data_IF_813375021558
#
_entry.id   IF_813375021558
#
_cell.length_a   1.000
_cell.length_b   1.000
_cell.length_c   1.000
_cell.angle_alpha   90.00
_cell.angle_beta   90.00
_cell.angle_gamma   90.00
#
_symmetry.space_group_name_H-M   'P 1'
#
loop_
_entity.id
_entity.type
_entity.pdbx_description
1 polymer ?
#
# COMPACT_ATOMS: atom_id res chain seq x y z
N UNK A 1 13.50 0.35 29.19
CA UNK A 1 13.14 1.88 28.96
C UNK A 1 13.90 2.26 27.75
N UNK A 2 15.62 2.45 28.07
CA UNK A 2 16.11 2.85 27.15
C UNK A 2 15.98 2.58 25.92
N UNK A 3 15.77 1.14 25.53
CA UNK A 3 14.99 0.27 24.83
C UNK A 3 14.59 0.69 23.80
N UNK A 4 13.61 0.57 24.34
CA UNK A 4 12.17 0.93 23.97
C UNK A 4 12.25 2.51 22.96
N UNK A 5 12.75 3.33 23.75
CA UNK A 5 13.07 4.84 23.18
C UNK A 5 13.97 4.30 21.46
N UNK A 6 15.16 3.39 21.76
CA UNK A 6 15.83 3.59 21.24
C UNK A 6 15.00 2.97 19.55
N UNK A 7 14.31 1.94 19.69
CA UNK A 7 13.41 1.42 19.09
C UNK A 7 12.00 1.97 18.28
N UNK A 8 11.36 3.23 19.59
CA UNK A 8 11.08 4.44 18.86
C UNK A 8 11.30 5.22 17.79
N UNK A 9 12.33 5.50 18.13
CA UNK A 9 13.89 6.34 17.22
C UNK A 9 13.88 5.69 15.69
N UNK A 10 14.35 4.81 15.87
CA UNK A 10 14.26 3.89 14.56
C UNK A 10 13.27 3.89 13.94
N UNK A 11 12.01 3.27 14.40
CA UNK A 11 10.90 3.41 13.76
C UNK A 11 10.78 4.79 12.88
N UNK A 12 10.72 5.96 13.52
CA UNK A 12 10.85 7.15 13.33
C UNK A 12 11.77 7.67 12.11
N UNK A 13 12.70 7.37 12.04
CA UNK A 13 13.80 8.12 10.97
C UNK A 13 13.47 6.90 9.79
N UNK A 14 12.42 5.79 9.55
CA UNK A 14 12.60 4.93 8.54
C UNK A 14 11.62 6.18 7.82
N UNK A 15 10.64 6.76 8.36
CA UNK A 15 9.57 7.67 7.35
C UNK A 15 8.66 6.83 6.70
N UNK A 16 8.95 5.26 6.37
CA UNK A 16 8.44 4.37 5.39
C UNK A 16 7.60 3.54 5.98
N UNK A 17 5.84 3.81 5.52
CA UNK A 17 4.88 3.13 5.64
C UNK A 17 4.98 1.69 5.12
N UNK A 18 4.80 0.79 5.68
CA UNK A 18 4.77 -0.76 5.33
C UNK A 18 3.35 -0.88 5.06
N UNK A 19 3.35 -1.41 3.79
CA UNK A 19 1.52 -1.70 3.46
C UNK A 19 1.44 -3.27 4.26
N UNK A 20 0.09 -3.28 4.79
CA UNK A 20 -0.42 -4.31 5.59
C UNK A 20 -0.03 -5.67 5.03
N UNK A 21 -0.48 -6.84 5.75
CA UNK A 21 0.49 -7.84 5.29
C UNK A 21 -1.48 -8.04 4.27
N UNK A 22 -2.60 -8.01 4.33
CA UNK A 22 -3.44 -7.96 3.54
C UNK A 22 -3.50 -7.61 2.09
N UNK A 23 -2.87 -6.15 1.82
CA UNK A 23 -2.17 -5.55 0.96
C UNK A 23 -1.46 -6.37 0.02
N UNK A 24 -0.57 -6.37 0.71
CA UNK A 24 0.88 -7.75 0.33
C UNK A 24 0.37 -9.00 -0.25
N UNK A 25 -0.66 -9.16 0.24
CA UNK A 25 -1.13 -10.86 -0.52
C UNK A 25 -2.45 -10.45 -1.11
N UNK A 26 -2.90 -9.34 -1.89
CA UNK A 26 -3.73 -9.43 -2.96
C UNK A 26 -3.03 -9.80 -4.17
N UNK A 27 -3.92 -10.28 -5.27
CA UNK A 27 -3.78 -10.73 -6.20
C UNK A 27 -3.13 -10.17 -7.15
N UNK A 28 -2.04 -10.08 -7.97
CA UNK A 28 -1.26 -9.64 -8.70
C UNK A 28 -0.91 -8.11 -8.16
N UNK A 29 -0.49 -8.03 -7.11
CA UNK A 29 0.02 -7.33 -6.30
C UNK A 29 1.35 -7.71 -6.11
N UNK A 30 2.35 -7.03 -6.25
CA UNK A 30 3.95 -7.57 -5.76
C UNK A 30 4.68 -6.33 -4.89
N UNK A 31 5.46 -6.57 -3.78
CA UNK A 31 5.74 -6.28 -3.76
C UNK A 31 6.50 -4.73 -3.44
N UNK A 32 7.51 -4.74 -4.10
CA UNK A 32 7.43 -3.20 -4.91
C UNK A 32 6.41 -2.33 -5.30
N UNK A 33 5.00 -2.66 -6.11
CA UNK A 33 4.03 -2.13 -6.01
C UNK A 33 3.91 -1.85 -4.25
N UNK A 34 3.26 -2.18 -3.46
CA UNK A 34 3.04 -2.52 -2.38
C UNK A 34 3.55 -1.38 -1.38
N UNK A 35 4.92 -1.34 -2.06
CA UNK A 35 5.48 -0.33 -0.80
C UNK A 35 5.74 1.15 -1.90
N UNK A 36 5.46 1.17 -3.10
CA UNK A 36 5.41 2.27 -3.48
C UNK A 36 3.82 2.79 -3.46
N UNK A 37 3.22 2.13 -3.04
CA UNK A 37 2.05 2.82 -2.85
C UNK A 37 1.42 2.60 -1.50
N UNK A 38 2.43 2.21 -0.68
CA UNK A 38 2.75 2.54 0.82
C UNK A 38 3.56 3.98 1.18
N UNK A 39 4.29 4.50 0.19
CA UNK A 39 5.09 5.81 0.00
C UNK A 39 4.10 6.83 -0.16
N UNK A 40 2.77 6.34 -0.66
CA UNK A 40 1.99 7.50 -0.93
C UNK A 40 0.92 7.50 0.22
N UNK A 41 1.00 6.48 1.18
CA UNK A 41 -0.19 6.61 1.86
C UNK A 41 -0.85 5.70 1.93
N UNK A 42 -1.25 4.99 1.01
CA UNK A 42 -1.92 3.73 0.66
C UNK A 42 -1.28 2.24 1.35
N UNK A 43 -2.14 1.78 2.59
CA UNK A 43 -1.24 1.18 3.51
C UNK A 43 -2.39 -0.34 3.54
N UNK A 44 -3.49 0.29 3.65
CA UNK A 44 -4.39 -0.46 3.70
C UNK A 44 -5.07 -1.09 2.27
N UNK A 45 -5.93 -2.22 1.87
CA UNK A 45 -6.95 -2.57 1.01
C UNK A 45 -8.06 -1.45 1.08
N UNK A 46 -8.45 -0.99 2.18
CA UNK A 46 -9.55 0.11 2.23
C UNK A 46 -8.94 1.36 1.66
N UNK A 47 -7.72 1.71 1.92
CA UNK A 47 -6.93 3.15 1.26
C UNK A 47 -6.83 2.37 -0.08
N UNK A 48 -6.56 1.69 -0.78
CA UNK A 48 -6.33 1.38 -2.16
C UNK A 48 -8.04 1.29 -2.56
N UNK A 49 -8.77 1.37 -1.96
CA UNK A 49 -9.79 1.07 -3.03
C UNK A 49 -10.41 2.55 -2.83
N UNK A 50 -10.02 3.19 -2.22
CA UNK A 50 -10.08 4.93 -2.04
C UNK A 50 -9.79 5.50 -2.61
N UNK A 51 -8.90 4.56 -3.94
CA UNK A 51 -7.73 5.83 -4.61
C UNK A 51 -8.66 5.53 -6.27
N UNK A 52 -7.95 6.42 -6.98
CA UNK A 52 -8.50 6.62 -8.54
C UNK A 52 -7.56 5.89 -9.16
N UNK A 53 -8.06 5.29 -10.02
CA UNK A 53 -6.67 4.79 -11.03
C UNK A 53 -5.78 5.84 -11.91
N UNK A 54 -6.11 6.97 -11.86
CA UNK A 54 -5.19 7.94 -12.29
C UNK A 54 -4.47 8.10 -11.10
N UNK A 55 -4.25 8.09 -9.84
CA UNK A 55 -3.89 8.18 -8.44
C UNK A 55 -2.87 7.78 -8.64
N UNK A 56 -2.63 6.52 -8.93
CA UNK A 56 -1.65 5.34 -8.90
C UNK A 56 -0.92 4.70 -9.98
N UNK A 57 -1.49 5.06 -11.02
CA UNK A 57 -1.40 4.19 -12.29
C UNK A 57 0.18 4.94 -13.01
N UNK A 58 0.66 6.08 -12.07
CA UNK A 58 2.32 6.40 -12.69
C UNK A 58 3.23 5.47 -11.54
N UNK A 59 3.19 5.20 -10.87
CA UNK A 59 3.67 4.12 -9.91
C UNK A 59 4.61 3.13 -11.18
N UNK A 60 5.89 2.95 -11.11
CA UNK A 60 6.71 2.43 -12.10
C UNK A 60 5.83 0.73 -11.71
N UNK A 61 5.73 -0.16 -13.20
CA UNK A 61 5.47 -1.34 -13.20
C UNK A 61 3.93 -1.29 -13.03
N UNK A 62 3.41 -0.38 -12.29
CA UNK A 62 1.72 -0.73 -12.20
C UNK A 62 0.92 -0.50 -13.50
N UNK A 63 0.96 0.44 -14.07
CA UNK A 63 0.40 0.88 -15.64
C UNK A 63 -1.38 1.31 -15.07
N UNK A 64 -1.83 1.80 -15.91
CA UNK A 64 -3.56 2.19 -15.81
C UNK A 64 -4.01 0.60 -15.10
N UNK A 65 -3.99 0.04 -16.50
CA UNK A 65 -4.71 -1.32 -16.30
C UNK A 65 -5.02 -2.17 -15.26
N UNK A 66 -3.56 -2.46 -14.63
CA UNK A 66 -3.47 -2.78 -13.37
C UNK A 66 -3.78 -1.74 -12.18
N UNK A 67 -3.53 -0.83 -12.34
CA UNK A 67 -3.74 0.21 -11.27
C UNK A 67 -5.40 -0.06 -10.62
N UNK A 68 -6.61 -0.41 -12.14
CA UNK A 68 -7.86 -0.14 -12.03
C UNK A 68 -7.91 -1.46 -11.52
N UNK A 69 -7.41 -2.67 -12.08
CA UNK A 69 -7.70 -4.31 -11.54
C UNK A 69 -7.36 -4.32 -9.86
N UNK A 70 -6.46 -3.40 -9.57
CA UNK A 70 -5.89 -3.77 -8.36
C UNK A 70 -7.33 -2.95 -7.16
N UNK A 71 -7.63 -1.96 -7.46
CA UNK A 71 -8.97 -1.00 -6.97
C UNK A 71 -9.99 -1.53 -7.16
N UNK A 72 -10.33 -2.37 -8.43
CA UNK A 72 -11.37 -3.18 -8.35
C UNK A 72 -11.79 -4.37 -7.00
N UNK A 73 -10.40 -4.63 -7.03
CA UNK A 73 -9.65 -6.19 -6.60
C UNK A 73 -9.95 -5.71 -5.10
N UNK A 74 -9.57 -4.84 -4.22
CA UNK A 74 -9.60 -3.62 -3.17
C UNK A 74 -11.24 -3.37 -2.56
N UNK A 75 -12.14 -3.09 -3.87
CA UNK A 75 -13.31 -2.58 -3.94
C UNK A 75 -14.35 -3.70 -3.34
N UNK A 76 -13.74 -4.77 -3.90
CA UNK A 76 -14.60 -5.91 -3.45
C UNK A 76 -14.87 -6.56 -2.24
N UNK A 77 -14.10 -5.99 -1.60
CA UNK A 77 -14.02 -6.50 0.41
C UNK A 77 -15.27 -5.27 0.54
N UNK A 78 -15.40 -4.22 0.14
CA UNK A 78 -16.51 -3.63 0.51
C UNK A 78 -18.24 -4.13 0.72
N UNK A 79 -18.20 -5.11 -0.99
CA UNK A 79 -18.93 -6.05 -0.59
C UNK A 79 -19.30 -7.05 -0.61
N UNK A 80 -19.08 -7.66 0.49
CA UNK A 80 -18.64 -8.69 0.97
C UNK A 80 -19.58 -9.06 2.50
#
# INVERSE_FOLDING_TARGET
AKEAALTDALKQQENIQEPSAELLGMDGMTTEIAYALAARGVITIDDLADQATDDISDIDGLGHDKAGQLIMKARESWFN
#
